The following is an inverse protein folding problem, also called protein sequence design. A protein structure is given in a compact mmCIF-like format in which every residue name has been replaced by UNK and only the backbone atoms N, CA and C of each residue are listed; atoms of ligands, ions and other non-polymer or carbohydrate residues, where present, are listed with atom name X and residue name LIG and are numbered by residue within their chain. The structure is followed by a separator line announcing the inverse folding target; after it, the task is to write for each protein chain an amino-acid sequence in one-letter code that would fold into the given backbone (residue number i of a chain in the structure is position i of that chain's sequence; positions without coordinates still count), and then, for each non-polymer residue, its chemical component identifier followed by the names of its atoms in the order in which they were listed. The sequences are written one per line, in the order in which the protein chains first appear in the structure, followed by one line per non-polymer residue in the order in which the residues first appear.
data_IF_997675101468
#
_entry.id   IF_997675101468
#
_cell.length_a   1.000
_cell.length_b   1.000
_cell.length_c   1.000
_cell.angle_alpha   90.00
_cell.angle_beta   90.00
_cell.angle_gamma   90.00
#
_symmetry.space_group_name_H-M   'P 1'
#
loop_
_entity.id
_entity.type
_entity.pdbx_description
1 polymer ?
#
# COMPACT_ATOMS: atom_id res chain seq x y z
N UNK A 1 17.44 -0.06 -16.49
CA UNK A 1 16.86 -1.11 -15.37
C UNK A 1 17.29 -0.51 -14.31
N UNK A 2 16.47 0.43 -13.63
CA UNK A 2 16.53 0.97 -12.12
C UNK A 2 15.70 0.79 -11.50
N UNK A 3 16.02 0.15 -10.16
CA UNK A 3 15.15 0.32 -9.02
C UNK A 3 14.75 1.66 -8.11
N UNK A 4 13.82 2.21 -8.27
CA UNK A 4 13.29 2.83 -7.52
C UNK A 4 12.42 2.49 -6.55
N UNK A 5 13.11 3.21 -5.20
CA UNK A 5 12.46 2.83 -3.95
C UNK A 5 11.71 4.26 -3.32
N UNK A 6 10.86 4.04 -2.61
CA UNK A 6 9.77 5.30 -2.10
C UNK A 6 9.58 5.12 -0.84
N UNK A 7 9.99 5.97 -0.33
CA UNK A 7 9.99 6.21 1.23
C UNK A 7 10.76 4.74 2.01
N UNK A 8 12.30 4.27 1.55
CA UNK A 8 12.98 3.67 2.58
C UNK A 8 13.58 4.21 3.81
N UNK A 9 13.21 2.93 4.70
CA UNK A 9 13.79 2.91 6.05
C UNK A 9 14.93 1.56 5.83
N UNK A 10 14.91 1.19 7.39
CA UNK A 10 16.30 0.43 7.36
C UNK A 10 15.65 -1.45 7.22
N UNK A 11 14.26 -1.22 7.59
CA UNK A 11 13.56 -2.61 6.95
C UNK A 11 13.07 -3.03 5.97
N UNK A 12 12.29 -1.60 5.50
CA UNK A 12 11.82 -1.82 4.11
C UNK A 12 11.42 -0.79 3.43
N UNK A 13 10.99 -0.71 2.03
CA UNK A 13 10.76 0.49 1.19
C UNK A 13 9.22 0.24 1.20
N UNK A 14 7.85 1.90 1.46
CA UNK A 14 6.91 1.88 1.53
C UNK A 14 5.71 0.99 -0.04
N UNK A 15 6.63 1.55 -1.05
CA UNK A 15 6.71 0.53 -2.42
C UNK A 15 7.96 1.18 -2.72
N UNK A 16 8.33 0.08 -4.46
CA UNK A 16 9.24 -0.27 -5.44
C UNK A 16 8.41 -0.16 -6.13
N UNK A 17 9.69 1.03 -7.28
CA UNK A 17 8.62 0.73 -8.50
C UNK A 17 10.30 -0.15 -9.28
N UNK A 18 9.87 -1.09 -10.05
CA UNK A 18 10.60 -2.01 -11.49
C UNK A 18 10.48 -2.25 -12.61
N UNK A 19 10.34 -1.03 -13.91
CA UNK A 19 9.80 -1.66 -15.12
C UNK A 19 8.08 -1.44 -15.24
N UNK A 20 7.91 -0.26 -14.66
CA UNK A 20 6.31 -0.04 -15.16
C UNK A 20 5.59 -0.19 -13.43
N UNK A 21 6.14 -1.11 -12.88
CA UNK A 21 5.05 -2.33 -12.13
C UNK A 21 5.38 -1.63 -10.62
N UNK A 22 4.75 -1.00 -10.06
CA UNK A 22 4.44 -0.55 -8.37
C UNK A 22 4.71 -1.92 -7.47
N UNK A 23 5.06 -2.02 -6.75
CA UNK A 23 5.07 -2.99 -5.81
C UNK A 23 5.07 -2.34 -4.38
N UNK A 24 3.72 -2.73 -3.78
CA UNK A 24 3.33 -1.53 -2.38
C UNK A 24 3.46 -2.88 -1.03
N UNK A 25 4.16 -1.78 -0.32
CA UNK A 25 4.26 -2.59 1.21
C UNK A 25 3.29 -3.03 1.87
N UNK A 26 3.03 -3.85 2.80
CA UNK A 26 1.91 -4.53 3.76
C UNK A 26 1.08 -2.79 4.44
N UNK A 27 0.18 -2.78 4.54
CA UNK A 27 -0.46 -1.20 4.65
C UNK A 27 -1.17 -1.61 5.84
N UNK A 28 -0.83 -1.01 7.12
CA UNK A 28 -1.95 -1.02 8.18
C UNK A 28 -2.62 -0.17 8.51
N UNK A 29 -3.46 0.04 9.50
CA UNK A 29 -4.50 1.23 10.01
C UNK A 29 -3.58 1.94 10.83
N UNK A 30 -3.46 3.17 11.15
CA UNK A 30 -2.90 3.96 12.19
C UNK A 30 -3.95 3.92 13.72
N UNK A 31 -5.42 3.39 13.28
CA UNK A 31 -6.20 3.24 14.44
C UNK A 31 -6.30 1.67 14.42
N UNK A 32 -5.76 0.91 15.10
CA UNK A 32 -5.91 -0.76 15.03
C UNK A 32 -7.20 -1.15 15.91
N UNK A 33 -7.35 -0.42 16.89
CA UNK A 33 -8.56 -0.61 17.42
C UNK A 33 -10.17 0.24 17.33
N UNK A 34 -9.87 0.60 15.78
CA UNK A 34 -11.22 0.81 15.45
C UNK A 34 -12.11 -0.02 14.54
N UNK A 35 -13.00 0.68 13.95
CA UNK A 35 -13.72 -0.63 13.01
C UNK A 35 -13.60 -1.27 11.89
N UNK A 36 -13.39 -1.88 11.38
CA UNK A 36 -13.08 -2.62 10.01
C UNK A 36 -13.09 -1.65 8.94
N UNK A 37 -14.29 -1.11 8.49
CA UNK A 37 -14.61 0.52 7.42
C UNK A 37 -13.69 1.27 8.09
N UNK A 38 -13.19 1.72 9.14
CA UNK A 38 -12.65 2.83 9.72
C UNK A 38 -10.81 2.38 9.25
N UNK A 39 -10.45 1.10 9.74
CA UNK A 39 -9.56 0.61 9.24
C UNK A 39 -9.24 0.25 7.73
N UNK A 40 -9.78 -0.04 6.92
CA UNK A 40 -9.89 0.06 5.43
C UNK A 40 -9.85 1.17 4.95
N UNK A 41 -10.55 2.45 5.21
CA UNK A 41 -10.29 3.68 4.40
C UNK A 41 -9.19 3.81 4.57
N UNK A 42 -8.41 4.02 6.18
CA UNK A 42 -7.18 4.36 6.16
C UNK A 42 -6.15 3.67 5.38
N UNK A 43 -6.37 2.25 5.30
CA UNK A 43 -5.63 1.38 4.78
C UNK A 43 -5.57 1.94 3.08
N UNK A 44 -6.72 2.25 2.73
CA UNK A 44 -6.50 2.52 1.28
C UNK A 44 -6.16 3.80 1.12
N UNK A 45 -6.69 4.91 2.16
CA UNK A 45 -5.68 6.62 1.93
C UNK A 45 -4.44 6.32 1.42
N UNK A 46 -3.84 5.50 2.73
CA UNK A 46 -2.01 5.16 2.64
C UNK A 46 -1.92 4.33 0.88
N UNK A 47 -2.42 3.38 0.44
CA UNK A 47 -2.19 3.11 -0.98
C UNK A 47 -2.63 4.40 -1.75
N UNK A 48 -3.22 5.06 -1.70
CA UNK A 48 -3.80 6.32 -2.54
C UNK A 48 -2.20 6.84 -2.95
N UNK A 49 -1.94 7.41 -1.40
CA UNK A 49 -0.60 7.93 -1.27
C UNK A 49 0.29 7.76 -2.07
N UNK A 50 0.27 6.44 -2.17
CA UNK A 50 1.85 5.82 -2.34
C UNK A 50 1.63 4.95 -3.80
N UNK A 51 0.66 5.44 -4.53
CA UNK A 51 0.91 4.83 -5.98
C UNK A 51 0.91 6.86 -6.72
N UNK A 52 -0.09 7.44 -6.12
CA UNK A 52 0.40 8.96 -6.53
C UNK A 52 1.82 9.00 -6.59
N UNK A 53 2.68 8.92 -5.38
CA UNK A 53 4.21 8.86 -5.26
C UNK A 53 4.79 8.15 -6.60
N UNK A 54 4.16 6.85 -6.74
CA UNK A 54 4.50 5.93 -7.98
C UNK A 54 4.23 6.31 -9.29
N UNK A 55 3.85 7.60 -9.45
CA UNK A 55 2.99 7.84 -10.81
C UNK A 55 1.91 6.91 -11.44
N UNK A 56 1.15 6.50 -10.29
CA UNK A 56 0.24 5.62 -10.62
C UNK A 56 -1.41 5.64 -10.23
N UNK A 57 -2.23 5.10 -10.09
CA UNK A 57 -3.60 5.44 -9.26
C UNK A 57 -4.60 4.06 -8.85
N UNK A 58 -5.78 4.05 -8.35
CA UNK A 58 -6.27 3.04 -8.07
C UNK A 58 -6.55 2.41 -9.21
N UNK A 59 -7.08 2.68 -10.77
CA UNK A 59 -7.37 2.31 -12.12
C UNK A 59 -6.83 1.46 -12.75
N UNK A 60 -5.42 1.31 -12.04
CA UNK A 60 -3.92 0.40 -12.99
C UNK A 60 -4.31 -0.25 -11.73
N UNK A 61 -5.05 -0.87 -10.61
CA UNK A 61 -4.60 -2.08 -10.28
C UNK A 61 -4.22 -3.32 -10.75
N UNK A 62 -3.43 -4.08 -10.26
CA UNK A 62 -2.81 -5.64 -11.08
C UNK A 62 -3.39 -6.43 -10.12
N UNK A 63 -2.96 -6.62 -9.07
CA UNK A 63 -3.63 -7.65 -7.74
C UNK A 63 -3.52 -6.78 -6.43
N UNK A 64 -4.85 -7.10 -5.61
CA UNK A 64 -4.76 -6.91 -4.56
C UNK A 64 -5.10 -8.00 -3.49
N UNK A 65 -3.75 -8.11 -2.65
CA UNK A 65 -3.89 -9.13 -1.24
C UNK A 65 -4.43 -8.47 0.39
N UNK A 66 -5.89 -8.85 0.46
CA UNK A 66 -6.11 -8.64 1.76
C UNK A 66 -6.38 -9.79 2.93
N UNK A 67 -5.83 -9.31 3.95
CA UNK A 67 -5.32 -9.50 5.26
C UNK A 67 -6.55 -9.42 6.06
N UNK A 68 -7.27 -10.15 6.57
CA UNK A 68 -8.09 -10.17 7.55
C UNK A 68 -7.78 -10.71 9.13
N UNK A 69 -7.67 -10.18 10.33
CA UNK A 69 -7.92 -10.63 11.16
C UNK A 69 -8.71 -11.35 11.85
N UNK A 70 -9.84 -11.44 11.59
CA UNK A 70 -11.08 -12.33 11.87
C UNK A 70 -12.00 -11.83 10.64
N UNK A 71 -13.05 -13.19 10.08
CA UNK A 71 -13.46 -13.15 9.47
C UNK A 71 -15.11 -13.83 9.59
N UNK A 72 -15.46 -13.69 10.91
CA UNK A 72 -16.70 -14.55 11.74
C UNK A 72 -18.00 -14.07 11.69
#
# INVERSE_FOLDING_TARGET
MSIRRIQPNKRLSAAVVHDGVVYISGQVPDTPHADVATQTREILAKIDRLLREAGSDKSRLINANVWLADII
#
